data_IF_198294371852
#
_entry.id   IF_198294371852
#
_cell.length_a   1.000
_cell.length_b   1.000
_cell.length_c   1.000
_cell.angle_alpha   90.00
_cell.angle_beta   90.00
_cell.angle_gamma   90.00
#
_symmetry.space_group_name_H-M   'P 1'
#
loop_
_entity.id
_entity.type
_entity.pdbx_description
1 polymer ?
#
# COMPACT_ATOMS: atom_id res chain seq x y z
N UNK A 1 -7.58 -5.00 -16.88
CA UNK A 1 -6.53 -4.53 -15.91
C UNK A 1 -5.85 -5.61 -15.16
N UNK A 2 -4.43 -5.31 -15.17
CA UNK A 2 -3.74 -6.49 -14.43
C UNK A 2 -3.53 -6.59 -12.88
N UNK A 3 -3.89 -7.85 -12.09
CA UNK A 3 -4.23 -7.95 -10.84
C UNK A 3 -3.08 -8.49 -10.16
N UNK A 4 -3.00 -7.55 -8.96
CA UNK A 4 -1.44 -8.34 -8.62
C UNK A 4 -2.10 -8.47 -6.67
N UNK A 5 -1.21 -9.06 -5.87
CA UNK A 5 -1.28 -9.30 -4.27
C UNK A 5 -0.34 -8.68 -3.50
N UNK A 6 -0.64 -8.25 -2.39
CA UNK A 6 0.63 -7.55 -1.65
C UNK A 6 1.20 -9.00 -0.65
N UNK A 7 2.29 -8.85 -0.81
CA UNK A 7 2.60 -10.18 0.75
C UNK A 7 2.13 -9.74 1.72
N UNK A 8 1.99 -8.55 2.07
CA UNK A 8 0.76 -8.27 3.22
C UNK A 8 -0.38 -9.06 3.39
N UNK A 9 -1.23 -9.43 2.77
CA UNK A 9 -2.46 -10.23 2.69
C UNK A 9 -1.97 -11.44 2.83
N UNK A 10 -0.54 -12.06 3.16
CA UNK A 10 -0.24 -13.10 3.26
C UNK A 10 0.60 -13.12 5.07
N UNK A 11 0.20 -12.61 5.58
CA UNK A 11 0.82 -12.15 6.89
C UNK A 11 0.00 -13.48 7.71
N UNK A 12 -0.94 -13.74 7.95
CA UNK A 12 -1.62 -14.72 8.43
C UNK A 12 -0.86 -16.13 8.56
N UNK A 13 -0.82 -16.39 7.18
CA UNK A 13 0.19 -17.68 6.86
C UNK A 13 1.50 -17.96 7.54
N UNK A 14 2.05 -16.60 7.03
CA UNK A 14 3.11 -16.46 7.74
C UNK A 14 3.32 -16.18 9.19
N UNK A 15 2.78 -15.78 9.43
CA UNK A 15 2.74 -15.95 11.11
C UNK A 15 2.62 -17.20 11.75
N UNK A 16 1.68 -17.73 10.82
CA UNK A 16 1.50 -19.19 11.89
C UNK A 16 2.23 -20.50 11.19
N UNK A 17 3.06 -19.62 10.15
CA UNK A 17 4.60 -20.77 10.06
C UNK A 17 3.76 -21.59 8.75
N UNK A 18 3.00 -21.29 8.19
CA UNK A 18 2.62 -22.24 6.95
C UNK A 18 3.18 -21.60 6.21
N UNK A 19 3.73 -20.62 6.10
CA UNK A 19 3.98 -20.04 4.61
C UNK A 19 5.02 -18.90 5.78
N UNK A 20 6.40 -18.65 4.03
CA UNK A 20 7.46 -18.03 4.50
C UNK A 20 7.72 -16.89 3.14
N UNK A 21 8.50 -15.38 3.23
CA UNK A 21 8.36 -14.60 2.08
C UNK A 21 9.15 -15.45 0.87
N UNK A 22 9.65 -16.56 0.64
CA UNK A 22 9.68 -17.08 -0.31
C UNK A 22 8.51 -18.10 -1.00
N UNK A 23 7.62 -18.39 -0.14
CA UNK A 23 6.21 -18.85 -0.84
C UNK A 23 5.50 -17.86 -1.15
N UNK A 24 5.10 -16.71 -1.43
CA UNK A 24 4.73 -15.52 -1.70
C UNK A 24 4.38 -15.64 -3.47
N UNK A 25 5.22 -15.66 -4.37
CA UNK A 25 5.42 -15.62 -5.83
C UNK A 25 4.61 -16.89 -5.81
N UNK A 26 5.35 -18.45 -5.98
CA UNK A 26 4.64 -19.39 -5.72
C UNK A 26 3.36 -19.65 -5.68
N UNK A 27 2.56 -19.06 -4.55
CA UNK A 27 1.33 -18.87 -4.01
C UNK A 27 0.35 -18.06 -4.79
N UNK A 28 1.00 -16.84 -5.18
CA UNK A 28 -0.10 -16.33 -5.95
C UNK A 28 -0.02 -16.64 -7.57
N UNK A 29 1.00 -17.21 -8.19
CA UNK A 29 0.64 -17.51 -9.14
C UNK A 29 -0.30 -18.96 -9.04
N UNK A 30 -0.29 -19.69 -8.17
CA UNK A 30 -1.35 -20.76 -7.89
C UNK A 30 -2.37 -20.61 -8.39
N UNK A 31 -2.95 -18.94 -7.27
CA UNK A 31 -3.94 -18.52 -7.05
C UNK A 31 -4.67 -17.54 -8.43
N UNK A 32 -3.62 -17.35 -9.33
CA UNK A 32 -3.76 -16.71 -10.84
C UNK A 32 -3.77 -15.43 -10.72
N UNK A 33 -3.12 -14.70 -9.61
CA UNK A 33 -2.52 -13.61 -9.65
C UNK A 33 -1.35 -12.83 -10.88
N UNK A 34 -1.94 -12.06 -11.51
CA UNK A 34 -0.36 -11.88 -12.59
C UNK A 34 0.62 -10.87 -12.14
N UNK A 35 0.78 -10.69 -11.11
CA UNK A 35 2.19 -9.95 -10.29
C UNK A 35 2.01 -10.26 -8.31
N UNK A 36 3.07 -9.67 -8.16
CA UNK A 36 3.04 -9.50 -6.42
C UNK A 36 3.82 -8.26 -5.94
N UNK A 37 3.30 -7.72 -4.73
CA UNK A 37 3.86 -6.35 -4.03
C UNK A 37 4.79 -7.58 -3.17
N UNK A 38 6.06 -7.01 -2.84
CA UNK A 38 6.81 -7.39 -1.67
C UNK A 38 7.31 -6.28 -0.77
N UNK A 39 6.38 -6.44 0.70
CA UNK A 39 6.14 -5.71 1.83
C UNK A 39 7.70 -5.70 3.02
N UNK A 40 8.19 -4.97 2.97
CA UNK A 40 9.72 -4.86 3.81
C UNK A 40 9.39 -5.58 5.40
N UNK A 41 10.01 -6.53 5.30
CA UNK A 41 10.20 -7.42 7.06
C UNK A 41 11.10 -6.89 7.89
N UNK A 42 11.56 -8.23 8.18
CA UNK A 42 12.78 -7.43 10.18
C UNK A 42 13.95 -7.72 9.50
N UNK A 43 13.82 -8.15 8.31
CA UNK A 43 15.27 -8.59 8.21
C UNK A 43 16.37 -7.22 7.89
N UNK A 44 18.16 -7.63 8.50
CA UNK A 44 19.04 -6.88 8.36
C UNK A 44 19.05 -6.28 7.03
N UNK A 45 19.65 -4.82 6.91
CA UNK A 45 19.56 -4.85 5.13
C UNK A 45 20.55 -5.62 4.13
N UNK A 46 21.85 -6.12 4.96
CA UNK A 46 22.21 -7.29 4.42
C UNK A 46 21.37 -8.29 3.63
N UNK A 47 20.37 -8.78 5.00
CA UNK A 47 19.80 -10.19 4.63
C UNK A 47 18.42 -9.58 3.27
N UNK A 48 18.13 -8.46 3.46
CA UNK A 48 17.18 -7.80 2.64
C UNK A 48 17.65 -7.82 1.25
N UNK A 49 19.30 -7.58 0.62
CA UNK A 49 19.19 -7.37 -0.36
C UNK A 49 19.71 -8.95 -0.88
N UNK A 50 20.20 -9.90 -0.36
CA UNK A 50 20.09 -11.34 -0.40
C UNK A 50 18.97 -11.58 -1.01
N UNK A 51 17.66 -11.39 -0.11
CA UNK A 51 16.41 -11.69 -0.21
C UNK A 51 15.92 -11.09 -1.53
N UNK A 52 16.01 -9.82 -1.78
CA UNK A 52 16.13 -9.24 -3.15
C UNK A 52 16.53 -9.96 -4.24
N UNK A 53 17.58 -10.25 -4.26
CA UNK A 53 18.66 -11.18 -5.39
C UNK A 53 17.64 -12.79 -5.69
N UNK A 54 17.20 -13.37 -4.54
CA UNK A 54 16.47 -14.51 -4.67
C UNK A 54 15.13 -14.37 -5.29
N UNK A 55 14.21 -13.26 -4.60
CA UNK A 55 13.07 -13.17 -4.87
C UNK A 55 12.97 -12.50 -6.46
N UNK A 56 13.92 -11.72 -6.88
CA UNK A 56 13.92 -11.60 -8.46
C UNK A 56 14.04 -12.75 -9.45
N UNK A 57 14.69 -13.70 -9.10
CA UNK A 57 15.84 -15.05 -9.49
C UNK A 57 14.13 -15.90 -9.66
N UNK A 58 13.27 -15.98 -8.49
CA UNK A 58 12.06 -16.65 -8.60
C UNK A 58 11.04 -16.02 -9.01
N UNK A 59 10.99 -14.28 -9.36
CA UNK A 59 9.59 -14.19 -9.88
C UNK A 59 9.81 -14.42 -11.72
N UNK A 60 11.28 -14.01 -11.80
CA UNK A 60 11.55 -14.10 -13.26
C UNK A 60 11.37 -15.97 -14.06
N UNK A 61 11.48 -17.14 -13.02
CA UNK A 61 10.92 -18.28 -12.93
C UNK A 61 9.30 -18.45 -13.30
N UNK A 62 9.05 -18.01 -12.47
CA UNK A 62 7.97 -18.31 -11.94
C UNK A 62 6.47 -17.22 -13.31
N UNK A 63 7.82 -16.43 -14.01
CA UNK A 63 6.80 -15.25 -14.50
C UNK A 63 5.97 -14.33 -14.07
N UNK A 64 6.02 -14.14 -12.91
CA UNK A 64 5.27 -12.93 -11.78
C UNK A 64 5.94 -12.09 -11.71
N UNK A 65 6.03 -11.39 -12.12
CA UNK A 65 6.72 -9.85 -11.77
C UNK A 65 6.74 -9.22 -10.28
N UNK A 66 7.66 -8.90 -9.79
CA UNK A 66 7.23 -7.78 -8.73
C UNK A 66 6.70 -6.67 -9.24
N UNK A 67 5.71 -5.73 -8.33
CA UNK A 67 5.14 -5.01 -9.19
C UNK A 67 5.95 -3.89 -8.28
N UNK A 68 6.07 -3.81 -7.04
CA UNK A 68 6.06 -2.91 -6.20
C UNK A 68 6.96 -3.57 -5.29
N UNK A 69 7.71 -2.38 -3.94
CA UNK A 69 8.28 -2.70 -2.88
C UNK A 69 7.71 -1.79 -1.69
N UNK A 70 7.10 -2.31 -0.77
CA UNK A 70 6.68 -1.38 0.46
C UNK A 70 7.11 -1.01 1.70
N UNK A 71 7.37 0.12 1.80
CA UNK A 71 8.73 0.27 3.26
C UNK A 71 7.82 0.87 4.25
N UNK A 72 7.79 0.62 5.46
CA UNK A 72 7.85 1.94 6.66
C UNK A 72 8.67 3.06 6.55
N UNK A 73 8.09 4.15 6.74
CA UNK A 73 8.72 5.27 6.83
C UNK A 73 8.25 6.72 8.04
N UNK A 74 9.53 6.98 8.69
CA UNK A 74 8.59 8.37 9.51
C UNK A 74 9.79 9.40 9.57
N UNK A 75 9.64 10.20 8.60
CA UNK A 75 10.19 11.51 8.53
C UNK A 75 10.73 12.18 9.83
N UNK A 76 9.50 12.58 10.66
CA UNK A 76 8.94 13.02 11.29
C UNK A 76 9.81 12.85 12.85
N UNK A 77 9.47 11.58 13.31
CA UNK A 77 10.42 10.59 14.33
C UNK A 77 11.30 10.54 14.03
N UNK A 78 12.11 10.00 13.09
CA UNK A 78 13.79 9.23 12.33
C UNK A 78 14.41 10.35 12.22
N UNK A 79 13.79 11.73 12.10
CA UNK A 79 14.66 12.84 11.65
C UNK A 79 15.17 13.15 10.04
N UNK A 80 14.90 14.31 9.46
CA UNK A 80 14.97 13.74 7.88
C UNK A 80 16.42 13.02 7.48
N UNK A 81 17.17 13.65 7.59
CA UNK A 81 18.49 13.13 7.04
C UNK A 81 18.57 11.95 7.37
N UNK A 82 18.56 11.03 8.23
CA UNK A 82 18.61 9.58 8.73
C UNK A 82 17.89 8.74 8.40
N UNK A 83 16.58 9.19 7.88
CA UNK A 83 15.35 8.37 7.21
C UNK A 83 15.63 8.62 5.54
N UNK A 84 16.31 9.87 4.70
CA UNK A 84 16.29 9.66 3.36
C UNK A 84 17.37 9.10 3.58
N UNK A 85 18.26 8.86 4.34
CA UNK A 85 20.05 8.01 3.64
C UNK A 85 19.04 6.56 3.93
N UNK A 86 18.49 5.89 4.65
CA UNK A 86 17.78 5.07 5.03
C UNK A 86 16.57 4.28 4.17
N UNK A 87 15.89 5.28 3.35
CA UNK A 87 15.19 5.02 2.54
C UNK A 87 16.16 5.01 0.97
N UNK A 88 17.06 5.69 0.92
CA UNK A 88 17.48 5.66 -0.04
C UNK A 88 18.51 4.08 -0.40
N UNK A 89 18.83 3.39 0.73
CA UNK A 89 19.11 1.64 0.69
C UNK A 89 18.12 1.30 0.10
N UNK A 90 16.83 1.52 0.37
CA UNK A 90 15.69 0.84 0.40
C UNK A 90 15.59 0.78 -1.10
N UNK A 91 15.46 2.38 -1.53
CA UNK A 91 15.58 2.17 -3.09
C UNK A 91 16.21 0.95 -3.89
N UNK A 92 17.42 1.16 -3.38
CA UNK A 92 18.35 0.13 -4.08
C UNK A 92 17.81 -1.23 -4.11
N UNK A 93 17.52 -1.44 -2.54
CA UNK A 93 16.73 -3.26 -2.92
C UNK A 93 15.49 -3.15 -3.70
N UNK A 94 14.64 -2.02 -3.68
CA UNK A 94 13.85 -2.39 -4.71
C UNK A 94 14.44 -2.31 -6.38
N UNK A 95 15.13 -1.29 -6.51
CA UNK A 95 16.21 -2.05 -8.06
C UNK A 95 16.74 -3.49 -8.06
N UNK A 96 17.61 -3.65 -7.29
CA UNK A 96 17.76 -4.87 -6.65
C UNK A 96 16.81 -6.03 -7.10
N UNK A 97 15.89 -5.91 -6.63
CA UNK A 97 14.47 -7.02 -6.49
C UNK A 97 13.61 -7.03 -8.12
N UNK A 98 14.23 -5.87 -8.70
CA UNK A 98 13.31 -5.29 -9.75
C UNK A 98 12.29 -4.74 -9.43
N UNK A 99 12.04 -4.24 -8.49
CA UNK A 99 10.79 -3.68 -8.55
C UNK A 99 10.35 -2.07 -9.28
N UNK A 100 9.89 -1.80 -10.39
CA UNK A 100 9.65 -1.13 -10.58
C UNK A 100 9.20 0.70 -9.65
N UNK A 101 8.54 -0.06 -8.86
CA UNK A 101 7.93 0.77 -8.07
C UNK A 101 8.29 0.55 -6.35
N UNK A 102 8.54 1.87 -6.03
CA UNK A 102 9.13 1.71 -4.46
C UNK A 102 7.79 2.96 -3.59
N UNK A 103 6.89 2.36 -2.48
CA UNK A 103 5.94 2.85 -1.54
C UNK A 103 6.48 3.26 -0.39
N UNK A 104 6.64 4.27 0.11
CA UNK A 104 7.08 4.41 1.79
C UNK A 104 5.88 5.66 2.38
N UNK A 105 5.83 4.82 3.91
CA UNK A 105 4.96 5.96 4.71
C UNK A 105 5.47 7.19 4.42
N UNK A 106 5.44 7.84 5.48
CA UNK A 106 5.55 9.40 5.82
C UNK A 106 6.21 10.29 7.08
N UNK A 107 5.03 9.49 8.12
CA UNK A 107 4.88 10.01 9.24
C UNK A 107 3.68 9.84 9.90
N UNK A 108 3.87 9.00 11.17
CA UNK A 108 2.89 8.80 12.53
C UNK A 108 1.97 10.16 12.94
N UNK A 109 2.98 11.37 12.85
CA UNK A 109 2.64 12.59 13.02
C UNK A 109 3.30 13.00 14.57
N UNK A 110 3.72 12.25 14.95
CA UNK A 110 4.47 12.52 15.93
C UNK A 110 6.27 12.81 15.91
N UNK A 111 6.21 13.68 16.90
CA UNK A 111 8.00 13.66 16.87
C UNK A 111 8.96 12.59 17.79
N UNK A 112 10.22 12.49 17.98
CA UNK A 112 10.96 11.64 18.53
C UNK A 112 10.52 11.28 19.91
N UNK A 113 9.91 12.70 20.56
CA UNK A 113 9.68 12.58 21.82
C UNK A 113 8.12 12.21 22.43
N UNK A 114 7.02 11.44 21.19
CA UNK A 114 6.02 11.11 20.97
C UNK A 114 4.79 12.43 21.08
N UNK A 115 5.44 13.70 21.29
CA UNK A 115 4.39 14.67 20.57
C UNK A 115 3.99 14.98 19.73
N UNK A 116 2.54 15.50 19.87
CA UNK A 116 1.84 15.57 18.39
C UNK A 116 2.43 16.31 17.73
N UNK A 117 2.48 16.43 15.67
CA UNK A 117 2.74 18.00 15.10
C UNK A 117 2.20 18.09 14.28
N UNK A 118 1.83 19.22 13.83
CA UNK A 118 0.65 19.44 12.76
C UNK A 118 0.59 19.33 11.73
N UNK A 119 -0.52 19.19 10.72
CA UNK A 119 -0.10 18.91 9.56
C UNK A 119 1.00 19.96 8.91
N UNK A 120 0.52 21.08 8.97
CA UNK A 120 1.37 22.23 8.62
C UNK A 120 2.77 22.84 8.46
N UNK A 121 3.15 22.02 9.85
CA UNK A 121 4.24 22.00 10.50
C UNK A 121 5.12 20.49 9.62
N UNK A 122 4.66 19.55 9.62
CA UNK A 122 5.31 18.31 9.32
C UNK A 122 5.14 18.28 7.59
N UNK A 123 4.22 19.04 6.84
CA UNK A 123 4.35 18.76 5.55
C UNK A 123 5.82 19.65 4.96
N UNK A 124 6.51 20.49 5.25
CA UNK A 124 7.55 20.96 4.57
C UNK A 124 8.28 19.76 4.74
N UNK A 125 9.03 19.45 5.50
CA UNK A 125 9.56 18.46 6.08
C UNK A 125 9.64 16.67 5.43
N UNK A 126 8.06 16.33 5.52
CA UNK A 126 8.16 15.30 4.64
C UNK A 126 8.16 15.40 3.13
N UNK A 127 7.88 16.93 3.02
CA UNK A 127 8.11 17.03 1.16
C UNK A 127 9.09 16.89 0.58
N UNK A 128 9.72 17.86 1.47
CA UNK A 128 11.74 17.19 1.37
C UNK A 128 12.23 16.38 1.70
N UNK A 129 11.62 15.16 2.30
CA UNK A 129 12.14 13.90 2.56
C UNK A 129 11.95 12.94 1.18
N UNK A 130 10.53 13.36 0.70
CA UNK A 130 10.35 12.88 -0.40
C UNK A 130 10.91 13.01 -1.58
N UNK A 131 11.18 14.64 -1.84
CA UNK A 131 12.16 15.09 -3.23
C UNK A 131 13.36 14.59 -3.11
N UNK A 132 13.71 14.01 -2.46
CA UNK A 132 15.12 13.83 -1.73
C UNK A 132 15.34 12.15 -2.21
N UNK A 133 14.37 11.49 -1.64
CA UNK A 133 14.28 10.39 -2.05
C UNK A 133 13.90 10.05 -3.34
N UNK A 134 13.51 10.36 -4.08
CA UNK A 134 12.54 10.33 -5.54
C UNK A 134 13.63 10.55 -6.56
N UNK A 135 14.31 11.68 -5.97
CA UNK A 135 15.02 12.12 -6.86
C UNK A 135 16.48 11.46 -7.23
N UNK A 136 16.98 10.83 -6.49
CA UNK A 136 17.91 9.30 -6.12
C UNK A 136 17.18 7.95 -6.44
N UNK A 137 15.87 7.21 -6.15
CA UNK A 137 15.13 6.55 -6.75
C UNK A 137 15.17 6.41 -8.32
N UNK A 138 14.77 8.01 -9.07
CA UNK A 138 14.42 7.80 -10.33
C UNK A 138 16.15 7.41 -10.93
N UNK A 139 16.62 7.89 -10.41
CA UNK A 139 18.49 7.53 -11.27
C UNK A 139 18.62 5.96 -11.00
N UNK A 140 17.85 5.02 -10.42
CA UNK A 140 17.60 3.79 -10.17
C UNK A 140 16.71 3.50 -11.10
N UNK A 141 15.89 4.27 -11.60
CA UNK A 141 14.69 3.29 -12.80
C UNK A 141 13.58 3.09 -12.01
N UNK A 142 13.16 3.39 -10.56
CA UNK A 142 12.10 3.16 -9.60
C UNK A 142 11.13 4.72 -9.09
N UNK A 143 10.24 4.20 -9.59
CA UNK A 143 8.92 5.42 -9.33
C UNK A 143 9.01 5.25 -7.55
N UNK A 144 8.76 6.45 -7.26
CA UNK A 144 8.19 6.30 -5.47
C UNK A 144 6.70 6.57 -5.68
N UNK A 145 6.41 6.57 -4.32
CA UNK A 145 4.77 6.61 -4.51
C UNK A 145 4.40 6.89 -2.58
N UNK A 146 3.29 7.61 -2.15
CA UNK A 146 2.72 7.22 -1.22
C UNK A 146 1.55 6.70 -1.28
N UNK A 147 1.34 6.13 0.04
CA UNK A 147 0.00 5.62 0.05
C UNK A 147 -0.92 6.51 0.80
N UNK A 148 -2.40 6.48 0.83
CA UNK A 148 -2.90 7.43 1.83
C UNK A 148 -3.24 5.89 3.20
N UNK A 149 -2.42 6.46 4.36
CA UNK A 149 -2.32 5.23 5.33
C UNK A 149 -1.38 6.09 6.37
N UNK A 150 -1.73 5.18 7.61
CA UNK A 150 -1.40 5.58 9.06
C UNK A 150 -2.18 6.44 9.60
N UNK A 151 -2.79 7.12 9.52
CA UNK A 151 -4.14 7.90 10.15
C UNK A 151 -3.54 9.29 9.84
N UNK A 152 -1.87 9.60 9.41
CA UNK A 152 -1.74 11.19 9.59
C UNK A 152 -1.73 11.57 8.07
N UNK A 153 -0.76 10.77 7.42
CA UNK A 153 -1.19 11.23 5.95
C UNK A 153 -2.28 10.40 5.35
N UNK A 154 -3.17 9.92 5.82
CA UNK A 154 -4.71 9.33 5.07
C UNK A 154 -5.55 10.02 4.53
N UNK A 155 -6.21 11.19 4.64
CA UNK A 155 -7.00 11.95 4.24
C UNK A 155 -6.74 12.10 2.87
N UNK A 156 -7.59 12.51 1.81
CA UNK A 156 -7.54 12.56 0.45
C UNK A 156 -6.81 14.20 0.29
N UNK A 157 -7.69 15.14 0.54
CA UNK A 157 -6.99 16.40 0.74
C UNK A 157 -5.33 16.63 1.02
N UNK A 158 -4.89 15.80 2.66
CA UNK A 158 -3.38 15.90 3.05
C UNK A 158 -2.37 15.22 1.65
N UNK A 159 -2.92 14.09 1.31
CA UNK A 159 -2.07 13.29 0.57
C UNK A 159 -1.89 14.24 -0.66
N UNK A 160 -3.15 14.58 -1.16
CA UNK A 160 -2.90 15.30 -2.71
C UNK A 160 -2.02 16.99 -2.06
N UNK A 161 -2.25 17.60 -1.14
CA UNK A 161 -1.23 18.31 -1.06
C UNK A 161 0.22 18.20 -0.75
N UNK A 162 0.07 16.89 -0.42
CA UNK A 162 2.16 16.74 -0.40
C UNK A 162 2.03 16.46 -1.74
N UNK A 163 1.56 15.42 -2.49
CA UNK A 163 2.09 15.35 -3.90
C UNK A 163 1.81 16.60 -4.54
N UNK A 164 1.24 17.52 -3.93
CA UNK A 164 1.53 18.93 -5.15
C UNK A 164 2.77 19.55 -4.44
N UNK A 165 3.29 19.54 -3.06
CA UNK A 165 3.81 20.45 -2.48
C UNK A 165 5.50 19.72 -3.01
N UNK A 166 5.70 17.89 -3.51
CA UNK A 166 6.95 17.55 -3.48
C UNK A 166 7.39 18.03 -5.26
N UNK A 167 6.03 17.98 -6.16
CA UNK A 167 5.84 17.96 -7.46
C UNK A 167 7.35 17.71 -8.50
N UNK A 168 7.23 16.40 -8.36
CA UNK A 168 8.19 15.93 -8.94
C UNK A 168 7.69 14.78 -9.71
N UNK A 169 8.32 14.34 -11.10
CA UNK A 169 7.19 13.71 -12.06
C UNK A 169 7.50 12.36 -11.87
N UNK A 170 8.64 11.60 -11.47
CA UNK A 170 8.87 10.26 -10.80
C UNK A 170 8.12 10.40 -9.21
N UNK A 171 7.07 10.85 -8.76
CA UNK A 171 6.44 10.53 -7.28
C UNK A 171 4.78 10.83 -7.97
N UNK A 172 3.93 9.85 -7.21
CA UNK A 172 2.55 9.63 -7.69
C UNK A 172 1.91 8.84 -5.95
N UNK A 173 0.81 8.82 -6.31
CA UNK A 173 -0.20 8.10 -5.24
C UNK A 173 -0.66 6.96 -5.19
N UNK A 174 0.17 5.78 -4.69
CA UNK A 174 -0.62 4.60 -4.28
C UNK A 174 -2.64 5.05 -3.82
N UNK A 175 -2.86 4.74 -4.74
CA UNK A 175 -4.74 4.56 -4.01
C UNK A 175 -5.10 3.74 -3.41
N UNK A 176 -5.18 3.73 -1.73
CA UNK A 176 -6.15 2.49 -1.26
C UNK A 176 -7.28 2.58 -1.35
N UNK A 177 -8.42 1.84 -1.88
CA UNK A 177 -9.64 2.59 -1.91
C UNK A 177 -10.23 2.51 -0.52
N UNK A 178 -9.38 0.96 -0.30
CA UNK A 178 -10.65 0.98 1.90
C UNK A 178 -9.89 1.93 2.80
N UNK A 179 -8.59 2.50 2.76
CA UNK A 179 -7.91 2.94 3.58
C UNK A 179 -8.37 4.38 3.89
N UNK A 180 -9.20 5.06 3.25
CA UNK A 180 -9.78 6.50 3.15
C UNK A 180 -10.53 6.04 4.32
N UNK A 181 -11.52 4.90 4.46
CA UNK A 181 -12.11 4.51 5.38
C UNK A 181 -11.98 5.28 7.29
N UNK A 182 -10.38 4.60 7.18
CA UNK A 182 -10.01 4.62 8.33
C UNK A 182 -9.84 6.65 8.88
N UNK A 183 -9.79 7.35 8.09
CA UNK A 183 -10.03 8.54 8.52
C UNK A 183 -11.67 9.05 7.99
N UNK A 184 -12.73 8.25 8.09
CA UNK A 184 -13.89 8.69 7.86
C UNK A 184 -14.42 9.09 7.26
N UNK A 185 -13.68 9.26 5.76
CA UNK A 185 -13.76 9.41 4.39
C UNK A 185 -14.93 8.54 3.39
N UNK A 186 -15.34 8.88 2.50
CA UNK A 186 -16.10 8.32 1.94
C UNK A 186 -15.19 7.54 0.65
N UNK A 187 -14.81 6.48 0.30
CA UNK A 187 -13.88 5.88 -0.41
C UNK A 187 -14.10 6.58 -2.05
N UNK A 188 -15.10 6.73 -2.64
CA UNK A 188 -15.64 6.83 -3.97
C UNK A 188 -15.56 8.47 -4.01
N UNK A 189 -15.62 8.89 -2.77
CA UNK A 189 -15.18 10.65 -3.06
C UNK A 189 -13.82 11.11 -3.24
N UNK A 190 -13.60 10.23 -2.12
CA UNK A 190 -12.00 9.88 -2.03
C UNK A 190 -11.00 9.79 -3.40
N UNK A 191 -11.25 8.51 -3.86
CA UNK A 191 -10.71 8.45 -4.75
C UNK A 191 -10.73 9.39 -6.48
N UNK A 192 -12.36 9.89 -5.83
CA UNK A 192 -12.41 11.34 -7.15
C UNK A 192 -11.08 12.22 -7.28
N UNK A 193 -10.79 12.20 -6.01
CA UNK A 193 -9.53 13.31 -5.69
C UNK A 193 -8.20 13.16 -6.22
N UNK A 194 -7.83 11.12 -5.85
CA UNK A 194 -6.85 10.80 -5.99
C UNK A 194 -6.29 10.09 -7.59
N UNK A 195 -7.43 9.90 -8.07
CA UNK A 195 -7.22 9.16 -9.30
C UNK A 195 -6.77 9.78 -10.65
N UNK A 196 -6.72 11.34 -10.87
CA UNK A 196 -5.57 12.25 -11.71
C UNK A 196 -4.17 11.85 -11.36
N UNK A 197 -3.88 11.62 -10.30
CA UNK A 197 -2.29 11.47 -9.45
C UNK A 197 -2.21 10.02 -9.43
N UNK A 198 -2.88 9.08 -9.56
CA UNK A 198 -2.76 7.49 -9.75
C UNK A 198 -1.67 6.77 -9.82
N UNK A 199 -0.56 6.40 -9.06
CA UNK A 199 0.33 5.60 -10.25
C UNK A 199 0.33 4.10 -9.88
N UNK A 200 -0.36 3.48 -8.68
CA UNK A 200 -0.77 2.28 -8.43
C UNK A 200 -2.04 2.33 -7.36
N UNK A 201 -2.79 1.11 -7.42
CA UNK A 201 -3.38 1.01 -6.75
C UNK A 201 -4.12 -0.36 -5.74
N UNK A 202 -4.66 0.04 -4.61
CA UNK A 202 -5.10 -1.00 -3.84
C UNK A 202 -6.43 -1.62 -3.74
N UNK A 203 -7.12 -2.76 -4.16
CA UNK A 203 -8.12 -2.98 -3.96
C UNK A 203 -8.16 -3.49 -2.08
N UNK A 204 -8.95 -2.65 -1.56
CA UNK A 204 -8.95 -3.58 -0.21
C UNK A 204 -10.33 -3.11 0.19
N UNK A 205 -11.19 -3.75 1.08
CA UNK A 205 -12.30 -3.75 1.39
C UNK A 205 -12.88 -4.01 2.78
N UNK A 206 -13.60 -3.21 3.32
CA UNK A 206 -14.01 -3.13 5.42
C UNK A 206 -15.28 -3.43 5.21
N UNK A 207 -15.71 -4.25 6.71
CA UNK A 207 -17.11 -4.38 7.31
C UNK A 207 -16.87 -3.12 8.12
N UNK A 208 -18.05 -2.91 8.39
CA UNK A 208 -18.52 -1.09 8.67
C UNK A 208 -19.20 -1.27 10.15
N UNK A 209 -18.86 -0.89 11.37
CA UNK A 209 -19.66 -0.53 12.49
C UNK A 209 -19.99 1.00 12.55
N UNK A 210 -20.75 2.02 12.76
CA UNK A 210 -20.55 3.18 13.53
C UNK A 210 -20.13 2.92 14.96
N UNK A 211 -19.50 4.59 15.54
CA UNK A 211 -19.42 4.69 16.99
C UNK A 211 -20.82 4.46 17.49
N UNK A 212 -20.65 3.56 18.71
CA UNK A 212 -21.86 3.11 19.48
C UNK A 212 -22.33 1.82 19.31
N UNK A 213 -22.26 1.42 17.77
CA UNK A 213 -23.07 -0.07 17.64
C UNK A 213 -22.27 -1.12 17.95
N UNK A 214 -22.89 -2.07 18.39
CA UNK A 214 -22.23 -3.81 19.31
C UNK A 214 -21.04 -3.69 18.33
N UNK A 215 -20.12 -4.37 18.54
CA UNK A 215 -19.05 -5.11 17.70
C UNK A 215 -18.88 -6.19 18.16
N UNK A 216 -19.02 -7.42 17.38
CA UNK A 216 -18.94 -8.80 17.78
C UNK A 216 -17.62 -9.22 17.49
N UNK A 217 -16.91 -10.39 18.33
CA UNK A 217 -16.04 -10.74 18.11
C UNK A 217 -14.67 -9.59 17.76
N UNK A 218 -13.50 -10.37 17.33
CA UNK A 218 -12.31 -10.13 16.96
C UNK A 218 -11.74 -9.35 15.60
N UNK A 219 -10.99 -8.69 15.56
CA UNK A 219 -10.59 -8.02 14.33
C UNK A 219 -10.83 -6.59 13.99
N UNK A 220 -11.54 -5.83 14.92
CA UNK A 220 -12.18 -4.54 14.31
C UNK A 220 -11.38 -3.62 15.25
N UNK A 221 -11.10 -2.35 14.42
CA UNK A 221 -10.42 -1.31 15.09
C UNK A 221 -10.83 -0.31 14.72
N UNK A 222 -10.32 1.10 15.38
CA UNK A 222 -10.79 1.98 15.31
C UNK A 222 -10.64 3.22 14.31
N UNK A 223 -11.41 3.27 13.31
CA UNK A 223 -11.55 4.71 12.48
C UNK A 223 -10.93 5.84 13.60
N UNK A 224 -10.44 7.28 12.80
CA UNK A 224 -9.72 8.14 13.15
C UNK A 224 -11.42 9.27 14.43
N UNK A 225 -12.49 9.21 13.73
CA UNK A 225 -13.75 9.30 14.78
C UNK A 225 -14.21 8.35 15.16
N UNK A 226 -13.96 7.18 15.38
CA UNK A 226 -14.11 6.18 16.49
C UNK A 226 -15.36 5.09 16.00
N UNK A 227 -15.80 5.28 14.40
CA UNK A 227 -16.52 3.66 13.84
C UNK A 227 -15.49 2.65 14.06
N UNK A 228 -16.28 1.54 13.20
CA UNK A 228 -15.53 0.18 13.47
C UNK A 228 -15.23 -0.20 12.20
N UNK A 229 -14.03 -0.66 11.77
CA UNK A 229 -13.70 -1.34 10.67
C UNK A 229 -13.39 -2.71 10.75
N UNK A 230 -12.97 -3.72 9.69
CA UNK A 230 -12.30 -4.91 9.88
C UNK A 230 -12.44 -5.16 8.43
N UNK A 231 -11.19 -5.68 7.96
CA UNK A 231 -10.97 -6.65 6.59
C UNK A 231 -11.78 -7.32 6.58
N UNK A 232 -12.01 -7.17 5.26
CA UNK A 232 -13.27 -8.06 4.21
C UNK A 232 -12.42 -8.52 2.88
N UNK A 233 -12.91 -9.47 2.49
CA UNK A 233 -13.38 -9.95 1.25
C UNK A 233 -13.57 -8.97 0.55
N UNK A 234 -12.63 -8.39 -0.59
CA UNK A 234 -13.55 -7.66 -2.19
C UNK A 234 -14.53 -8.05 -2.32
N UNK A 235 -15.26 -7.09 -2.59
CA UNK A 235 -16.97 -7.25 -2.68
C UNK A 235 -17.80 -7.65 -1.74
N UNK A 236 -16.72 -8.21 -0.32
CA UNK A 236 -17.94 -8.38 0.69
C UNK A 236 -18.32 -7.07 1.52
N UNK A 237 -17.18 -6.30 1.76
CA UNK A 237 -17.79 -5.33 2.74
C UNK A 237 -18.47 -4.03 2.07
N UNK A 238 -18.25 -3.27 2.35
CA UNK A 238 -18.33 -1.53 2.33
C UNK A 238 -18.01 -0.52 1.39
N UNK A 239 -17.18 -0.80 0.95
CA UNK A 239 -16.28 -0.33 0.04
C UNK A 239 -16.90 -0.50 -1.44
N UNK A 240 -17.23 0.96 -1.70
CA UNK A 240 -17.98 0.54 -3.51
C UNK A 240 -16.76 0.53 -4.13
N UNK A 241 -15.89 -0.69 -4.52
CA UNK A 241 -14.84 -1.10 -5.36
C UNK A 241 -14.82 -0.77 -6.77
N UNK A 242 -16.40 -1.81 -7.42
CA UNK A 242 -16.43 -1.20 -8.96
C UNK A 242 -16.57 0.27 -9.25
N UNK A 243 -17.15 1.08 -8.62
CA UNK A 243 -17.64 2.69 -8.58
C UNK A 243 -15.79 2.98 -8.66
N UNK A 244 -15.44 2.82 -7.40
CA UNK A 244 -13.91 3.55 -7.13
C UNK A 244 -12.76 2.64 -8.75
N UNK A 245 -12.98 1.82 -9.33
CA UNK A 245 -12.11 1.29 -10.41
C UNK A 245 -13.17 1.45 -11.26
N UNK A 246 -14.01 2.45 -11.87
CA UNK A 246 -14.81 3.02 -12.83
C UNK A 246 -13.99 4.57 -12.92
N UNK A 247 -13.68 4.84 -12.03
CA UNK A 247 -13.42 6.65 -11.49
C UNK A 247 -12.08 6.53 -11.69
N UNK A 248 -10.80 5.45 -11.75
CA UNK A 248 -9.65 5.76 -11.86
C UNK A 248 -9.73 5.36 -13.36
N UNK A 249 -10.38 4.37 -13.71
CA UNK A 249 -10.43 3.71 -15.23
C UNK A 249 -10.84 5.58 -16.08
N UNK A 250 -11.46 6.09 -15.65
CA UNK A 250 -12.01 7.30 -16.72
C UNK A 250 -10.95 8.43 -16.26
N UNK A 251 -10.42 8.73 -14.90
CA UNK A 251 -9.33 9.41 -15.09
C UNK A 251 -8.18 8.84 -15.83
N UNK A 252 -7.97 8.00 -16.94
CA UNK A 252 -6.58 7.23 -17.48
C UNK A 252 -6.05 6.50 -16.42
N UNK A 253 -6.18 6.03 -15.30
CA UNK A 253 -5.51 4.92 -14.80
C UNK A 253 -5.49 3.34 -15.72
N UNK A 254 -4.13 2.74 -15.97
CA UNK A 254 -3.98 1.75 -16.59
C UNK A 254 -2.56 0.93 -15.86
N UNK A 255 -2.72 1.55 -14.62
CA UNK A 255 -1.85 0.46 -13.90
C UNK A 255 -2.29 -0.69 -13.25
N UNK A 256 -1.55 -0.90 -12.44
CA UNK A 256 -1.75 -2.70 -11.55
C UNK A 256 -2.59 -2.29 -10.35
N UNK A 257 -3.59 -3.45 -10.44
CA UNK A 257 -4.27 -3.29 -8.96
C UNK A 257 -4.32 -4.62 -8.20
N UNK A 258 -3.78 -4.25 -7.42
CA UNK A 258 -2.99 -5.14 -5.62
C UNK A 258 -4.42 -5.18 -4.60
N UNK A 259 -4.17 -6.32 -4.41
CA UNK A 259 -5.23 -7.00 -3.69
C UNK A 259 -4.10 -6.69 -1.91
N UNK A 260 -4.98 -5.96 -1.25
CA UNK A 260 -4.09 -5.97 0.45
C UNK A 260 -5.62 -6.43 1.00
N UNK A 261 -5.03 -7.72 1.44
CA UNK A 261 -6.57 -8.17 2.22
C UNK A 261 -5.96 -8.55 3.97
N UNK A 262 -6.65 -7.53 5.10
CA UNK A 262 -6.27 -7.96 6.08
C UNK A 262 -7.32 -8.29 6.88
N UNK A 263 -8.47 -9.38 6.57
CA UNK A 263 -9.71 -9.91 7.30
C UNK A 263 -9.19 -11.01 8.40
N UNK A 264 -10.23 -11.30 9.08
CA UNK A 264 -9.75 -12.43 9.89
C UNK A 264 -10.39 -14.01 9.60
N UNK A 265 -10.71 -14.05 8.63
CA UNK A 265 -11.03 -15.20 7.78
C UNK A 265 -9.17 -15.63 7.18
N UNK A 266 -9.48 -17.10 6.69
CA UNK A 266 -8.12 -17.80 6.51
C UNK A 266 -8.07 -17.17 5.00
N UNK A 267 -6.49 -16.55 5.36
CA UNK A 267 -6.01 -15.66 4.08
C UNK A 267 -6.25 -16.26 2.97
N UNK A 268 -5.21 -17.42 2.67
CA UNK A 268 -5.88 -18.10 1.50
C UNK A 268 -6.87 -18.31 1.07
N UNK A 269 -7.96 -18.77 1.59
CA UNK A 269 -9.19 -18.50 0.72
C UNK A 269 -9.64 -17.25 0.64
N UNK A 270 -9.40 -16.74 1.52
CA UNK A 270 -9.79 -15.12 1.34
C UNK A 270 -9.46 -14.35 -0.26
N UNK A 271 -7.55 -14.95 -0.47
CA UNK A 271 -7.29 -14.07 -1.36
C UNK A 271 -8.03 -14.96 -2.94
N UNK A 272 -8.21 -16.39 -3.03
CA UNK A 272 -9.21 -17.10 -3.67
C UNK A 272 -10.27 -16.02 -4.25
N UNK A 273 -11.02 -15.79 -2.98
CA UNK A 273 -12.35 -15.13 -3.48
C UNK A 273 -11.78 -13.98 -3.96
N UNK A 274 -10.55 -13.19 -3.51
CA UNK A 274 -10.46 -11.42 -3.86
C UNK A 274 -10.38 -11.83 -5.06
N UNK A 275 -9.21 -12.42 -6.39
CA UNK A 275 -9.27 -12.96 -7.37
C UNK A 275 -10.53 -12.96 -8.09
N UNK A 276 -10.85 -13.83 -7.71
CA UNK A 276 -12.39 -14.03 -8.67
C UNK A 276 -13.62 -12.97 -8.67
N UNK A 277 -13.48 -12.49 -7.23
CA UNK A 277 -14.54 -11.34 -7.30
C UNK A 277 -13.67 -9.99 -8.44
N UNK A 278 -12.57 -9.83 -8.26
CA UNK A 278 -12.03 -8.81 -8.81
C UNK A 278 -11.53 -9.19 -10.67
N UNK A 279 -11.64 -10.21 -11.14
CA UNK A 279 -12.28 -10.90 -12.16
C UNK A 279 -12.84 -10.16 -12.83
N UNK A 280 -14.24 -10.87 -12.56
CA UNK A 280 -15.42 -10.67 -12.27
C UNK A 280 -15.68 -8.88 -12.60
N UNK A 281 -15.66 -8.13 -11.65
CA UNK A 281 -15.82 -6.76 -11.45
C UNK A 281 -14.75 -6.04 -12.74
N UNK A 282 -13.96 -6.52 -12.79
CA UNK A 282 -12.94 -5.97 -13.85
C UNK A 282 -13.77 -6.26 -15.65
N UNK A 283 -14.40 -7.62 -15.95
CA UNK A 283 -14.28 -7.93 -17.09
C UNK A 283 -15.60 -6.89 -17.99
N UNK A 284 -15.85 -6.59 -16.84
CA UNK A 284 -17.49 -5.53 -17.66
C UNK A 284 -16.47 -3.93 -17.52
N UNK A 285 -15.66 -3.84 -17.96
CA UNK A 285 -15.26 -2.48 -17.84
C UNK A 285 -14.60 -2.24 -18.94
#
# INVERSE_FOLDING_TARGET
MKIAVSSYSFSQAMHDGRMNILDVIPKAKELGYDGVEIVRGNQSDREMRVLAALLKVQSEEAGVPIIAYMVGADFIKNGLEAEVARLKGEAEIAALMGAPRMRHDSSAGKDAQGNSVSFEDALPVIAEGYRQVTEFAAGLGVKTMIENHGYFMQDARRVKKLIETVDHPNFGWLVDMGNFMCADEVSVESVRIAAPLAVHAHAKDFHYKAAGEYVPGQGWFSTRGGNRLRGAIVGHGVVNVPECLKILKAAGYEGWLSVEFEGIEDCIMALRADIENLREITAGM
#
